data_IF_071465276837
#
_entry.id   IF_071465276837
#
_cell.length_a   1.000
_cell.length_b   1.000
_cell.length_c   1.000
_cell.angle_alpha   90.00
_cell.angle_beta   90.00
_cell.angle_gamma   90.00
#
_symmetry.space_group_name_H-M   'P 1'
#
loop_
_entity.id
_entity.type
_entity.pdbx_description
1 polymer ?
#
# COMPACT_ATOMS: atom_id res chain seq x y z
N UNK A 1 -18.82 7.88 -5.33
CA UNK A 1 -18.90 6.79 -4.71
C UNK A 1 -17.51 6.71 -4.10
N UNK A 2 -17.46 5.98 -3.17
CA UNK A 2 -16.32 5.57 -2.18
C UNK A 2 -16.00 3.73 -2.90
N UNK A 3 -15.27 3.07 -3.44
CA UNK A 3 -14.66 2.11 -3.06
C UNK A 3 -13.35 1.70 -2.63
N UNK A 4 -13.20 0.34 -2.25
CA UNK A 4 -11.94 -0.14 -1.77
C UNK A 4 -11.05 -1.10 -2.15
N UNK A 5 -9.99 -1.62 -2.00
CA UNK A 5 -9.37 -2.66 -2.26
C UNK A 5 -8.49 -2.83 -1.55
N UNK A 6 -8.94 -4.58 -1.21
CA UNK A 6 -8.05 -5.14 -0.17
C UNK A 6 -7.40 -5.87 -0.54
N UNK A 7 -6.12 -6.37 0.08
CA UNK A 7 -5.12 -7.59 -0.28
C UNK A 7 -4.62 -8.25 1.27
N UNK A 8 -4.59 -9.38 1.14
CA UNK A 8 -3.78 -10.18 1.78
C UNK A 8 -2.84 -10.97 1.45
N UNK A 9 -1.33 -10.47 1.78
CA UNK A 9 0.02 -11.29 1.09
C UNK A 9 0.92 -11.63 1.66
N UNK A 10 1.62 -12.98 1.23
CA UNK A 10 2.93 -13.03 2.19
C UNK A 10 4.06 -12.38 1.65
N UNK A 11 4.14 -11.59 0.33
CA UNK A 11 4.77 -11.24 -0.57
C UNK A 11 6.04 -9.95 0.75
N UNK A 12 7.02 -10.27 0.64
CA UNK A 12 8.29 -8.82 0.97
C UNK A 12 8.61 -8.25 0.34
N UNK A 13 8.64 -7.23 1.13
CA UNK A 13 9.00 -5.64 0.54
C UNK A 13 9.86 -4.89 1.22
N UNK A 14 10.32 -4.20 0.63
CA UNK A 14 11.43 -2.61 1.20
C UNK A 14 11.19 -1.82 1.53
N UNK A 15 11.25 -1.13 2.45
CA UNK A 15 11.26 0.74 3.15
C UNK A 15 10.76 1.13 1.80
N UNK A 16 12.28 0.79 0.88
CA UNK A 16 12.02 2.33 -0.27
C UNK A 16 11.34 1.64 -1.36
N UNK A 17 11.25 0.13 -1.51
CA UNK A 17 9.69 0.01 -2.44
C UNK A 17 8.52 0.33 -2.06
N UNK A 18 8.02 0.18 -0.94
CA UNK A 18 7.07 0.45 -0.15
C UNK A 18 7.21 2.65 -0.62
N UNK A 19 7.74 2.84 -0.14
CA UNK A 19 8.04 4.23 -0.45
C UNK A 19 7.69 5.01 -1.86
N UNK A 20 8.01 4.50 -2.77
CA UNK A 20 8.20 4.38 -4.18
C UNK A 20 6.84 4.10 -4.71
N UNK A 21 6.05 2.68 -4.02
CA UNK A 21 4.47 2.49 -4.37
C UNK A 21 3.65 3.85 -3.61
N UNK A 22 3.78 4.19 -2.48
CA UNK A 22 3.41 5.43 -2.11
C UNK A 22 3.10 6.62 -2.80
N UNK A 23 4.35 7.15 -3.65
CA UNK A 23 4.36 7.80 -4.86
C UNK A 23 3.77 7.77 -5.66
N UNK A 24 3.38 6.68 -6.43
CA UNK A 24 2.43 6.48 -7.72
C UNK A 24 1.18 6.44 -7.10
N UNK A 25 0.91 6.46 -5.84
CA UNK A 25 -0.72 5.99 -5.58
C UNK A 25 -1.09 7.80 -5.97
N UNK A 26 -0.68 9.02 -6.11
CA UNK A 26 -0.84 10.12 -6.63
C UNK A 26 -1.64 10.05 -8.08
N UNK A 27 -0.75 9.29 -8.43
CA UNK A 27 -1.08 9.19 -10.35
C UNK A 27 -2.62 8.62 -10.50
N UNK A 28 -3.28 9.22 -11.35
CA UNK A 28 -4.29 9.28 -11.50
C UNK A 28 -5.11 7.92 -12.49
N UNK A 29 -3.91 7.02 -12.65
CA UNK A 29 -4.03 5.65 -13.36
C UNK A 29 -4.69 4.76 -12.49
N UNK A 30 -4.41 5.08 -11.07
CA UNK A 30 -5.16 3.72 -9.33
C UNK A 30 -6.17 4.41 -9.17
N UNK A 31 -7.06 5.68 -10.25
CA UNK A 31 -8.23 6.32 -9.52
C UNK A 31 -7.60 7.62 -8.58
N UNK A 32 -8.79 7.83 -8.08
CA UNK A 32 -8.53 8.76 -6.96
C UNK A 32 -8.37 8.22 -5.55
N UNK A 33 -7.00 8.09 -5.03
CA UNK A 33 -6.74 7.11 -4.30
C UNK A 33 -6.96 8.71 -2.98
N UNK A 34 -7.68 8.32 -1.74
CA UNK A 34 -8.10 9.19 -0.83
C UNK A 34 -7.16 8.87 0.34
N UNK A 35 -6.89 7.30 0.36
CA UNK A 35 -6.24 6.89 1.52
C UNK A 35 -5.55 5.33 1.25
N UNK A 36 -4.00 5.05 1.91
CA UNK A 36 -4.35 3.71 2.00
C UNK A 36 -3.34 3.55 3.53
N UNK A 37 -3.47 2.03 3.50
CA UNK A 37 -2.60 2.09 4.77
C UNK A 37 -2.44 0.29 4.87
N UNK A 38 -1.07 -0.35 5.69
CA UNK A 38 -0.70 -1.94 5.55
C UNK A 38 -0.14 -1.68 6.45
N UNK A 39 0.55 -3.20 6.58
CA UNK A 39 1.70 -3.49 7.30
C UNK A 39 2.03 -5.03 7.02
N UNK A 40 2.86 -4.86 6.09
CA UNK A 40 3.71 -5.63 5.11
C UNK A 40 5.31 -6.27 5.58
N UNK A 41 5.20 -7.59 5.95
CA UNK A 41 6.59 -8.25 5.95
C UNK A 41 7.81 -7.63 5.13
N UNK A 42 8.95 -7.47 5.69
CA UNK A 42 9.91 -6.84 5.04
C UNK A 42 10.87 -7.60 4.46
N UNK A 43 11.99 -7.35 3.92
CA UNK A 43 13.23 -8.67 2.90
C UNK A 43 13.99 -8.58 4.28
N UNK A 44 14.05 -7.60 5.40
CA UNK A 44 15.22 -7.71 6.59
C UNK A 44 14.57 -8.36 7.44
N UNK A 45 13.06 -9.35 7.34
CA UNK A 45 12.72 -9.69 8.98
C UNK A 45 11.81 -8.91 9.68
N UNK A 46 11.86 -7.13 8.98
CA UNK A 46 11.17 -6.44 10.18
C UNK A 46 10.14 -6.16 9.45
N UNK A 47 9.09 -5.77 9.82
CA UNK A 47 7.87 -5.64 9.32
C UNK A 47 7.50 -3.71 8.84
N UNK A 48 6.72 -3.41 7.71
CA UNK A 48 6.55 -2.13 7.21
C UNK A 48 5.40 -1.96 7.59
N UNK A 49 5.46 -0.65 8.59
CA UNK A 49 4.03 0.24 8.49
C UNK A 49 3.73 1.25 7.41
N UNK A 50 2.66 1.30 6.94
CA UNK A 50 2.13 2.58 6.03
C UNK A 50 0.75 3.06 6.53
N UNK A 51 1.41 4.53 5.53
CA UNK A 51 -0.12 5.17 5.44
C UNK A 51 0.09 6.12 4.80
N UNK A 52 -0.72 6.67 4.12
CA UNK A 52 -1.04 7.46 2.76
C UNK A 52 -2.30 8.47 2.71
N UNK A 53 -2.11 9.31 2.57
CA UNK A 53 -2.88 10.37 2.12
C UNK A 53 -2.68 11.39 1.07
N UNK A 54 -3.26 12.01 0.62
CA UNK A 54 -2.98 12.78 -0.99
C UNK A 54 -1.53 13.67 -0.54
N UNK A 55 -0.97 13.96 -0.54
CA UNK A 55 0.70 14.13 -0.55
C UNK A 55 1.18 14.45 1.09
N UNK A 56 0.76 12.95 2.03
CA UNK A 56 1.40 13.13 2.78
C UNK A 56 1.44 11.31 2.80
N UNK A 57 2.25 10.71 3.14
CA UNK A 57 2.95 9.61 2.81
C UNK A 57 3.89 9.37 4.20
N UNK A 58 3.54 8.26 5.13
CA UNK A 58 4.16 7.57 6.39
C UNK A 58 4.58 5.82 6.55
N UNK A 59 6.00 5.95 5.93
CA UNK A 59 6.39 4.59 6.31
C UNK A 59 7.66 4.01 7.39
N UNK A 60 7.25 3.47 8.14
CA UNK A 60 8.03 3.13 9.59
C UNK A 60 8.21 1.89 9.41
N UNK A 61 9.04 0.99 10.40
CA UNK A 61 9.24 -0.47 11.00
C UNK A 61 8.16 -0.07 12.18
N UNK A 62 7.72 -1.27 12.41
CA UNK A 62 6.83 -1.67 13.52
C UNK A 62 6.26 -2.79 14.16
N UNK A 63 5.24 -3.61 14.67
CA UNK A 63 4.85 -4.73 15.33
C UNK A 63 4.35 -5.61 14.05
N UNK A 64 5.11 -6.33 14.19
CA UNK A 64 4.79 -8.47 13.13
C UNK A 64 3.57 -8.20 13.36
N UNK A 65 3.26 -8.53 12.51
CA UNK A 65 1.55 -9.60 12.03
C UNK A 65 1.42 -11.20 11.54
N UNK A 66 0.62 -11.43 11.28
CA UNK A 66 0.49 -12.88 11.08
C UNK A 66 0.47 -12.83 9.57
N UNK A 67 0.29 -11.82 8.95
CA UNK A 67 0.07 -11.87 6.88
C UNK A 67 0.28 -10.10 7.01
N UNK A 68 0.61 -10.13 5.49
CA UNK A 68 0.07 -8.65 5.42
C UNK A 68 -0.87 -8.51 4.51
N UNK A 69 -0.82 -6.94 5.52
CA UNK A 69 -2.60 -6.83 4.98
C UNK A 69 -2.18 -5.33 4.35
N UNK A 70 -3.26 -4.90 2.98
CA UNK A 70 -2.43 -3.47 2.06
C UNK A 70 -4.56 -3.17 2.44
N UNK A 71 -4.74 -2.04 2.40
CA UNK A 71 -6.10 -1.11 1.64
C UNK A 71 -6.03 0.03 1.71
N UNK A 72 -6.95 0.27 0.62
CA UNK A 72 -6.44 1.46 -0.62
C UNK A 72 -8.16 1.79 -0.82
N UNK A 73 -8.57 3.13 -0.35
CA UNK A 73 -9.55 3.82 0.11
C UNK A 73 -10.07 4.95 -1.14
N UNK A 74 -10.49 5.16 -2.18
CA UNK A 74 -10.73 6.18 -2.84
C UNK A 74 -11.96 5.85 -3.94
N UNK A 75 -12.37 7.01 -5.16
CA UNK A 75 -13.20 6.41 -5.63
C UNK A 75 -12.76 5.99 -7.16
N UNK A 76 -13.29 5.54 -8.01
CA UNK A 76 -12.84 4.72 -9.58
C UNK A 76 -11.60 3.81 -9.17
N UNK A 77 -11.28 3.61 -8.24
CA UNK A 77 -10.08 2.78 -7.92
C UNK A 77 -9.87 1.51 -9.14
N UNK A 78 -8.76 1.69 -9.80
CA UNK A 78 -8.54 0.39 -10.57
C UNK A 78 -7.43 -0.85 -10.20
N UNK A 79 -8.77 -1.73 -10.20
CA UNK A 79 -8.15 -3.32 -9.01
C UNK A 79 -6.72 -3.75 -9.29
N UNK A 80 -6.73 -4.18 -11.02
CA UNK A 80 -5.51 -4.54 -11.69
C UNK A 80 -4.54 -3.63 -11.29
N UNK A 81 -4.87 -2.37 -11.99
CA UNK A 81 -3.41 -1.65 -11.75
C UNK A 81 -2.74 -1.53 -10.36
N UNK A 82 -3.51 -1.23 -9.24
CA UNK A 82 -3.45 -1.19 -8.15
C UNK A 82 -2.26 -2.71 -7.54
N UNK A 83 -3.01 -3.64 -7.96
CA UNK A 83 -2.46 -5.20 -7.51
C UNK A 83 -1.03 -5.42 -8.80
N UNK A 84 -1.16 -4.63 -10.14
CA UNK A 84 0.18 -4.53 -10.26
C UNK A 84 1.45 -3.59 -10.07
N UNK A 85 0.77 -2.71 -9.08
CA UNK A 85 1.95 -1.75 -8.04
C UNK A 85 2.10 -2.43 -7.48
N UNK A 86 1.17 -3.09 -6.39
CA UNK A 86 1.88 -3.65 -5.44
C UNK A 86 2.92 -5.25 -5.66
N UNK A 87 2.66 -5.58 -6.81
CA UNK A 87 3.13 -6.66 -7.48
C UNK A 87 2.28 -7.87 -7.36
N UNK A 88 0.98 -7.66 -6.83
CA UNK A 88 0.41 -8.86 -6.49
C UNK A 88 -0.35 -10.03 -7.75
#
# INVERSE_FOLDING_TARGET
MFSNWGKETAKKFTLKGIEKILSELEKSKYGIVLRAKGIVAGEDGKWIHFDFVPEEANVRYGAADVIGRICVIGSKLDNEELAELFGL
#
